data_IF_540728016712
#
_entry.id   IF_540728016712
#
_cell.length_a   1.000
_cell.length_b   1.000
_cell.length_c   1.000
_cell.angle_alpha   90.00
_cell.angle_beta   90.00
_cell.angle_gamma   90.00
#
_symmetry.space_group_name_H-M   'P 1'
#
loop_
_entity.id
_entity.type
_entity.pdbx_description
1 polymer ?
#
# COMPACT_ATOMS: atom_id res chain seq x y z
N UNK A 1 0.56 -0.54 -18.03
CA UNK A 1 1.28 -0.91 -16.42
C UNK A 1 0.07 -1.44 -15.79
N UNK A 2 0.75 -2.21 -14.62
CA UNK A 2 -0.57 -1.88 -13.69
C UNK A 2 -0.37 -1.33 -12.49
N UNK A 3 -0.96 -0.73 -11.94
CA UNK A 3 -1.07 0.03 -10.75
C UNK A 3 -2.22 -0.31 -9.22
N UNK A 4 -1.70 -0.48 -8.13
CA UNK A 4 -2.55 -0.83 -6.89
C UNK A 4 -2.46 0.56 -6.28
N UNK A 5 -3.55 0.79 -5.34
CA UNK A 5 -3.40 1.57 -4.38
C UNK A 5 -4.23 1.02 -3.26
N UNK A 6 -3.22 1.55 -2.00
CA UNK A 6 -3.97 0.87 -0.66
C UNK A 6 -3.84 2.13 -0.14
N UNK A 7 -5.23 1.85 1.11
CA UNK A 7 -4.94 2.65 2.45
C UNK A 7 -4.97 1.35 3.23
N UNK A 8 -3.96 2.43 4.64
CA UNK A 8 -2.98 1.58 5.16
C UNK A 8 -3.92 2.21 6.66
N UNK A 9 -4.57 1.51 7.81
CA UNK A 9 -4.80 2.42 8.64
C UNK A 9 -4.02 2.85 9.56
N UNK A 10 -3.03 1.93 9.96
CA UNK A 10 -1.70 2.50 11.05
C UNK A 10 -0.23 1.84 10.20
N UNK A 11 0.62 2.81 10.34
CA UNK A 11 1.92 2.41 9.88
C UNK A 11 2.80 2.94 10.91
N UNK A 12 2.41 2.87 11.83
CA UNK A 12 3.57 3.42 13.23
C UNK A 12 4.79 2.52 13.41
N UNK A 13 4.16 0.99 13.09
CA UNK A 13 5.06 0.24 12.84
C UNK A 13 6.13 0.10 12.09
N UNK A 14 7.74 0.29 12.61
CA UNK A 14 8.36 0.10 11.57
C UNK A 14 9.17 -0.77 10.81
N UNK A 15 8.28 -2.10 10.88
CA UNK A 15 8.84 -3.59 10.23
C UNK A 15 7.45 -3.91 9.54
N UNK A 16 6.36 -3.37 9.40
CA UNK A 16 5.34 -2.86 8.60
C UNK A 16 6.26 -2.30 6.96
N UNK A 17 6.52 -0.95 7.74
CA UNK A 17 7.17 0.17 6.60
C UNK A 17 8.16 -0.53 6.08
N UNK A 18 9.54 -1.23 6.39
CA UNK A 18 10.82 -1.60 5.72
C UNK A 18 9.95 -2.63 5.09
N UNK A 19 8.82 -3.74 5.38
CA UNK A 19 8.71 -4.66 4.48
C UNK A 19 7.76 -4.03 3.14
N UNK A 20 7.14 -3.41 3.10
CA UNK A 20 6.65 -2.28 2.14
C UNK A 20 7.52 -1.61 1.52
N UNK A 21 8.45 -1.48 1.99
CA UNK A 21 9.55 -0.27 1.12
C UNK A 21 11.09 -1.53 0.22
N UNK A 22 11.26 -2.43 1.06
CA UNK A 22 11.99 -3.49 0.37
C UNK A 22 11.71 -4.52 -0.40
N UNK A 23 10.51 -4.58 -0.17
CA UNK A 23 9.32 -5.45 -1.35
C UNK A 23 9.77 -4.71 -2.81
N UNK A 24 9.11 -3.43 -2.92
CA UNK A 24 8.62 -2.38 -3.65
C UNK A 24 10.74 -2.26 -4.43
N UNK A 25 10.96 -2.44 -3.88
CA UNK A 25 12.53 -1.80 -4.16
C UNK A 25 13.39 -3.40 -5.05
N UNK A 26 12.91 -4.51 -4.63
CA UNK A 26 13.26 -5.94 -4.64
C UNK A 26 12.36 -6.33 -6.22
N UNK A 27 10.93 -5.87 -5.81
CA UNK A 27 10.89 -6.27 -7.25
C UNK A 27 10.34 -5.36 -8.24
N UNK A 28 11.36 -4.20 -8.08
CA UNK A 28 11.56 -3.13 -8.78
C UNK A 28 10.58 -2.11 -9.66
N UNK A 29 9.57 -2.10 -9.03
CA UNK A 29 8.36 -1.35 -8.61
C UNK A 29 8.69 -0.26 -8.59
N UNK A 30 7.74 1.28 -9.22
CA UNK A 30 7.88 2.32 -9.14
C UNK A 30 6.39 2.93 -8.37
N UNK A 31 6.59 4.14 -7.43
CA UNK A 31 5.24 5.01 -6.67
C UNK A 31 5.76 5.20 -5.69
N UNK A 32 4.60 5.51 -4.75
CA UNK A 32 5.08 6.00 -3.24
C UNK A 32 4.40 5.06 -2.13
N UNK A 33 4.75 5.49 -0.71
CA UNK A 33 4.59 5.46 0.58
C UNK A 33 4.33 6.38 1.06
N UNK A 34 3.63 7.11 1.44
CA UNK A 34 3.11 7.89 1.84
C UNK A 34 2.63 7.95 3.69
N UNK A 35 3.04 8.51 4.66
CA UNK A 35 2.31 8.13 5.83
C UNK A 35 2.05 9.38 6.37
N UNK A 36 1.17 9.42 6.78
CA UNK A 36 0.33 10.61 7.19
C UNK A 36 -0.50 10.39 8.53
N UNK A 37 0.38 10.39 9.97
CA UNK A 37 0.07 10.26 11.27
C UNK A 37 -1.48 10.86 11.43
N UNK A 38 -2.62 9.96 11.88
CA UNK A 38 -3.95 11.07 11.66
C UNK A 38 -4.87 11.40 11.18
N UNK A 39 -4.53 11.39 9.82
CA UNK A 39 -4.60 11.11 8.42
C UNK A 39 -5.91 10.50 7.63
N UNK A 40 -4.32 9.35 6.79
CA UNK A 40 -4.47 8.06 5.79
C UNK A 40 -2.70 8.05 5.45
N UNK A 41 -2.45 6.42 5.89
CA UNK A 41 -1.31 6.59 5.10
C UNK A 41 -1.86 5.51 3.45
N UNK A 42 -1.15 6.30 2.74
CA UNK A 42 -1.23 5.72 1.18
C UNK A 42 -0.32 4.53 0.84
N UNK A 43 -0.21 3.68 0.26
CA UNK A 43 0.88 3.23 -0.87
C UNK A 43 0.53 3.14 -2.31
N UNK A 44 0.49 4.12 -3.25
CA UNK A 44 0.62 3.63 -4.61
C UNK A 44 2.06 2.76 -5.44
N UNK A 45 1.42 2.23 -6.33
CA UNK A 45 2.41 0.92 -6.93
C UNK A 45 2.57 0.63 -7.80
N UNK A 46 3.29 1.26 -9.11
CA UNK A 46 3.23 1.24 -10.27
C UNK A 46 4.12 -0.59 -10.69
N UNK A 47 3.92 -1.05 -11.99
CA UNK A 47 4.76 -2.41 -12.63
C UNK A 47 3.65 -3.14 -13.40
N UNK A 48 5.36 -4.21 -13.30
CA UNK A 48 5.13 -5.27 -14.62
C UNK A 48 3.51 -6.33 -13.67
N UNK A 49 3.02 -7.05 -14.77
CA UNK A 49 1.90 -7.59 -14.18
C UNK A 49 2.32 -8.60 -12.77
N UNK A 50 3.44 -9.50 -13.30
CA UNK A 50 4.08 -10.25 -12.49
C UNK A 50 4.63 -9.70 -11.04
N UNK A 51 4.79 -8.72 -10.95
CA UNK A 51 5.83 -8.02 -9.85
C UNK A 51 3.99 -7.12 -8.94
N UNK A 52 3.70 -6.22 -9.45
CA UNK A 52 2.32 -6.01 -9.28
C UNK A 52 1.38 -7.03 -8.43
N UNK A 53 1.35 -8.52 -9.28
CA UNK A 53 0.68 -9.34 -8.32
C UNK A 53 1.51 -9.64 -6.79
N UNK A 54 2.81 -9.86 -7.25
CA UNK A 54 3.46 -10.57 -6.39
C UNK A 54 3.08 -9.90 -4.37
N UNK A 55 3.60 -8.16 -5.10
CA UNK A 55 3.53 -7.39 -4.13
C UNK A 55 2.10 -7.07 -3.61
N UNK A 56 0.65 -7.27 -4.54
CA UNK A 56 -0.34 -7.37 -3.97
C UNK A 56 -0.29 -8.99 -2.63
N UNK A 57 -0.02 -10.02 -3.59
CA UNK A 57 -0.19 -10.83 -2.13
C UNK A 57 0.91 -10.87 -1.15
N UNK A 58 1.76 -10.07 -1.05
CA UNK A 58 2.50 -9.68 -0.02
C UNK A 58 1.44 -8.61 1.22
N UNK A 59 1.08 -7.49 0.40
CA UNK A 59 0.09 -6.57 1.52
C UNK A 59 -0.76 -6.87 1.68
N UNK A 60 -1.52 -7.77 0.94
CA UNK A 60 -2.66 -8.04 1.61
C UNK A 60 -2.78 -9.62 2.21
N UNK A 61 -1.64 -10.67 2.15
CA UNK A 61 -1.99 -11.72 3.19
C UNK A 61 -0.67 -11.82 3.63
N UNK A 62 0.82 -11.99 3.47
CA UNK A 62 2.20 -11.92 3.90
C UNK A 62 1.96 -10.78 5.41
N UNK A 63 1.45 -9.69 4.64
CA UNK A 63 2.12 -8.83 6.03
C UNK A 63 0.63 -9.10 7.11
N UNK A 64 1.06 -9.33 8.21
CA UNK A 64 0.59 -9.83 9.62
C UNK A 64 0.24 -8.17 9.73
N UNK A 65 -0.83 -7.60 10.06
CA UNK A 65 -0.95 -5.88 9.82
C UNK A 65 -0.98 -6.28 12.00
N UNK A 66 -2.04 -7.27 12.28
CA UNK A 66 -2.24 -7.35 14.09
C UNK A 66 -1.34 -7.70 14.82
N UNK A 67 -0.08 -8.05 14.05
CA UNK A 67 0.88 -8.49 15.39
C UNK A 67 1.62 -7.45 15.90
N UNK A 68 1.24 -7.10 17.03
CA UNK A 68 2.46 -6.63 18.39
C UNK A 68 3.59 -7.47 18.28
N UNK A 69 4.50 -7.75 17.66
CA UNK A 69 5.94 -8.24 18.30
C UNK A 69 5.28 -9.79 18.28
N UNK A 70 5.42 -10.92 17.70
CA UNK A 70 5.78 -12.03 17.39
C UNK A 70 6.84 -12.39 16.45
N UNK A 71 7.91 -12.78 16.65
CA UNK A 71 9.34 -12.97 15.95
C UNK A 71 8.96 -14.25 15.08
N UNK A 72 8.97 -14.42 14.05
CA UNK A 72 9.26 -15.43 12.77
C UNK A 72 10.20 -15.00 12.05
N UNK A 73 10.87 -14.95 11.28
CA UNK A 73 11.29 -15.00 9.88
C UNK A 73 10.82 -15.73 9.28
N UNK A 74 9.44 -15.58 8.72
CA UNK A 74 8.52 -16.37 7.67
C UNK A 74 8.68 -16.18 6.62
N UNK A 75 10.33 -16.65 5.98
CA UNK A 75 9.60 -17.18 4.58
C UNK A 75 8.97 -18.24 3.78
N UNK A 76 7.38 -17.52 4.22
CA UNK A 76 6.39 -18.27 4.12
C UNK A 76 6.53 -17.92 2.43
N UNK A 77 7.01 -18.70 1.64
CA UNK A 77 7.05 -19.77 -0.04
C UNK A 77 5.62 -20.13 0.33
N UNK A 78 4.36 -20.01 0.44
CA UNK A 78 3.49 -21.01 0.16
C UNK A 78 2.63 -21.00 1.35
N UNK A 79 2.21 -20.22 2.11
CA UNK A 79 0.63 -20.94 2.83
C UNK A 79 -0.15 -20.27 2.39
N UNK A 80 -1.44 -20.71 1.47
CA UNK A 80 -2.47 -20.31 1.76
C UNK A 80 -2.72 -20.67 2.22
N UNK A 81 -3.44 -20.59 3.63
CA UNK A 81 -4.23 -20.40 5.00
C UNK A 81 -4.91 -19.38 5.35
N UNK A 82 -6.01 -19.44 5.00
CA UNK A 82 -7.10 -17.93 6.10
C UNK A 82 -6.92 -16.69 6.17
N UNK A 83 -7.10 -16.04 4.62
CA UNK A 83 -7.57 -14.97 5.02
C UNK A 83 -8.82 -14.09 6.17
N UNK A 84 -8.38 -14.05 7.44
CA UNK A 84 -9.53 -13.53 7.78
C UNK A 84 -9.82 -11.89 7.38
N UNK A 85 -11.00 -11.99 7.56
CA UNK A 85 -11.60 -10.35 7.52
C UNK A 85 -11.25 -9.52 7.73
N UNK A 86 -10.40 -9.89 9.51
CA UNK A 86 -9.76 -8.47 10.63
C UNK A 86 -8.76 -8.19 9.23
N UNK A 87 -8.13 -9.32 8.95
CA UNK A 87 -7.06 -8.60 7.97
C UNK A 87 -6.70 -7.20 7.19
N UNK A 88 -7.95 -7.22 5.96
CA UNK A 88 -8.36 -6.64 5.40
C UNK A 88 -8.90 -4.96 6.04
N UNK A 89 -9.24 -4.76 7.28
CA UNK A 89 -9.42 -2.98 7.86
C UNK A 89 -8.10 -2.86 8.16
N UNK A 90 -6.57 -3.37 8.30
CA UNK A 90 -5.42 -2.33 8.19
C UNK A 90 -4.83 -2.44 6.90
N UNK A 91 -4.95 -3.17 6.10
CA UNK A 91 -4.69 -3.12 4.96
C UNK A 91 -5.74 -3.28 3.95
N UNK A 92 -6.18 -1.84 2.82
CA UNK A 92 -7.48 -1.89 2.38
C UNK A 92 -7.03 -2.01 1.04
N UNK A 93 -7.08 -2.81 -0.67
CA UNK A 93 -6.90 -2.36 -1.46
C UNK A 93 -8.15 -1.13 -2.16
N UNK A 94 -8.16 0.13 -1.99
CA UNK A 94 -8.50 1.44 -2.81
C UNK A 94 -8.91 1.13 -4.62
N UNK A 95 -7.63 0.74 -5.10
CA UNK A 95 -7.81 0.71 -6.59
C UNK A 95 -6.59 -0.20 -7.41
N UNK A 96 -7.24 -0.63 -8.31
CA UNK A 96 -6.33 -1.71 -8.93
C UNK A 96 -7.05 -1.28 -10.60
N UNK A 97 -5.79 -1.34 -11.20
CA UNK A 97 -6.34 -0.93 -12.70
C UNK A 97 -5.04 -0.95 -13.59
N UNK A 98 -5.26 -0.73 -14.72
CA UNK A 98 -4.39 -0.69 -16.09
C UNK A 98 -3.63 1.27 -16.39
N UNK A 99 -2.99 1.42 -16.09
CA UNK A 99 -2.50 2.62 -16.49
C UNK A 99 -1.43 2.64 -17.96
N UNK A 100 -1.85 3.71 -19.24
CA UNK A 100 -0.98 4.04 -20.46
C UNK A 100 0.03 4.39 -19.63
N UNK A 101 0.48 5.11 -18.60
CA UNK A 101 1.88 5.95 -18.77
C UNK A 101 2.28 6.05 -17.31
N UNK A 102 2.81 5.78 -16.65
CA UNK A 102 3.88 6.15 -15.36
C UNK A 102 3.67 7.40 -15.02
N UNK A 103 3.17 7.62 -13.42
CA UNK A 103 2.87 8.70 -12.82
C UNK A 103 4.95 9.15 -12.32
N UNK A 104 5.10 7.32 -11.69
CA UNK A 104 6.32 7.89 -10.56
C UNK A 104 7.51 7.07 -11.55
N UNK A 105 8.99 7.76 -11.84
CA UNK A 105 10.17 7.25 -11.77
C UNK A 105 10.62 6.27 -11.17
N UNK A 106 10.78 6.52 -10.03
CA UNK A 106 11.25 5.73 -8.76
C UNK A 106 10.45 5.46 -7.54
N UNK A 107 10.80 4.65 -6.70
CA UNK A 107 9.87 4.34 -5.48
C UNK A 107 10.66 5.18 -4.27
N UNK A 108 9.51 6.35 -3.56
CA UNK A 108 9.62 6.73 -2.68
C UNK A 108 9.12 6.57 -0.82
N UNK A 109 9.56 6.32 -0.04
CA UNK A 109 8.49 6.31 1.31
C UNK A 109 8.55 8.37 1.40
N UNK A 110 7.62 8.62 2.05
CA UNK A 110 7.79 9.91 2.20
C UNK A 110 6.81 10.25 3.82
N UNK A 111 7.27 10.74 4.53
CA UNK A 111 6.41 10.67 6.43
C UNK A 111 5.86 12.52 5.90
N UNK A 112 4.43 12.83 6.26
CA UNK A 112 4.16 14.32 6.37
C UNK A 112 3.49 14.44 7.53
N UNK A 113 3.24 15.72 8.17
CA UNK A 113 2.79 16.01 8.88
C UNK A 113 1.35 16.11 8.65
N UNK A 114 0.82 16.43 7.55
CA UNK A 114 -0.69 16.86 7.18
C UNK A 114 -1.25 16.74 5.91
N UNK A 115 -2.54 16.57 5.64
CA UNK A 115 -3.03 16.41 4.30
C UNK A 115 -2.64 16.80 3.05
N UNK A 116 -2.05 18.28 2.99
CA UNK A 116 -1.84 19.77 2.19
C UNK A 116 -0.32 19.00 1.52
N UNK A 117 0.26 18.81 2.33
CA UNK A 117 2.10 18.07 2.12
C UNK A 117 1.32 16.71 1.31
N UNK A 118 1.05 15.45 1.48
CA UNK A 118 0.63 14.36 1.02
C UNK A 118 0.33 14.41 -0.31
N UNK A 119 -0.85 15.33 -0.40
CA UNK A 119 -1.67 15.52 -1.51
C UNK A 119 -0.68 16.64 -2.67
N UNK A 120 0.22 17.86 -1.99
CA UNK A 120 1.64 17.99 -2.78
C UNK A 120 2.14 16.92 -3.48
N UNK A 121 2.65 15.94 -2.71
CA UNK A 121 3.82 15.26 -3.40
C UNK A 121 3.14 14.03 -4.09
N UNK A 122 1.35 13.85 -4.14
CA UNK A 122 0.90 13.05 -5.39
C UNK A 122 0.99 14.07 -6.62
N UNK A 123 0.55 15.39 -6.71
CA UNK A 123 0.31 15.86 -7.59
C UNK A 123 1.72 16.08 -8.45
N UNK A 124 2.76 17.02 -7.91
CA UNK A 124 3.90 17.05 -7.86
C UNK A 124 4.26 15.75 -9.24
N UNK A 125 3.72 14.42 -9.20
CA UNK A 125 3.69 13.53 -10.05
C UNK A 125 2.10 12.76 -10.95
N UNK A 126 1.37 14.24 -11.00
CA UNK A 126 0.13 13.56 -11.36
C UNK A 126 -0.87 12.93 -11.12
N UNK A 127 -0.63 12.70 -9.65
CA UNK A 127 -1.06 11.10 -9.19
C UNK A 127 -1.99 11.57 -7.99
N UNK A 128 -2.48 12.68 -7.88
CA UNK A 128 -3.45 13.17 -6.90
C UNK A 128 -5.10 12.88 -7.09
N UNK A 129 -4.97 12.37 -7.56
CA UNK A 129 -6.46 11.75 -7.75
C UNK A 129 -6.53 10.32 -7.25
N UNK A 130 -5.81 9.60 -6.78
CA UNK A 130 -5.27 8.56 -5.80
C UNK A 130 -5.45 9.02 -4.82
N UNK A 131 -5.66 10.22 -3.92
CA UNK A 131 -6.09 10.78 -2.95
C UNK A 131 -7.70 10.97 -2.81
N UNK A 132 -8.18 11.30 -3.80
CA UNK A 132 -9.55 11.51 -4.11
C UNK A 132 -10.01 10.44 -3.78
N UNK A 133 -9.43 9.30 -4.52
CA UNK A 133 -9.96 8.00 -4.26
C UNK A 133 -10.00 7.35 -2.68
N UNK A 134 -8.86 7.65 -2.27
CA UNK A 134 -8.74 7.27 -0.81
C UNK A 134 -9.88 8.15 0.01
N UNK A 135 -9.85 9.27 -0.08
CA UNK A 135 -11.03 10.04 0.44
C UNK A 135 -11.95 9.56 0.53
N UNK A 136 -12.73 8.97 -0.60
CA UNK A 136 -14.29 8.54 -0.82
C UNK A 136 -13.86 7.05 -0.68
N UNK A 137 -13.44 6.51 -0.41
CA UNK A 137 -13.53 5.37 -0.22
C UNK A 137 -14.59 4.84 0.70
N UNK A 138 -14.98 3.68 0.20
CA UNK A 138 -16.52 3.09 1.04
C UNK A 138 -16.17 2.01 1.11
N UNK A 139 -16.04 1.60 2.58
CA UNK A 139 -15.97 0.04 2.24
C UNK A 139 -16.73 -0.69 2.07
N UNK A 140 -17.27 -1.32 0.73
CA UNK A 140 -18.49 -2.40 0.56
C UNK A 140 -18.80 -3.31 1.35
N UNK A 141 -18.06 -3.72 2.58
CA UNK A 141 -18.22 -4.72 3.86
C UNK A 141 -19.11 -4.48 4.39
N UNK A 142 -19.51 -3.31 4.84
CA UNK A 142 -20.12 -1.91 5.41
C UNK A 142 -21.33 -1.89 5.72
N UNK A 143 -21.51 -2.28 4.27
CA UNK A 143 -22.84 -1.31 3.69
C UNK A 143 -24.16 -2.79 3.55
N UNK A 144 -23.49 -3.75 4.40
CA UNK A 144 -24.38 -5.24 4.59
C UNK A 144 -25.58 -4.85 5.78
#
# INVERSE_FOLDING_TARGET
>A
MEVLVFKIKDLANKKHLFKIDMNAQQFHLTGCCIACPGVANIVVVEGGPRAVKRYKKLMIRRIKWTEEQADEDDDDEDQDEVTAPKLQDHCVLVWEGVVKQRSFKNWKVSHVRNEPEARKLLNDRQADHYWDMLARYRDPRMDI
#
